data_IF_612188763205
#
_entry.id   IF_612188763205
#
_cell.length_a   1.000
_cell.length_b   1.000
_cell.length_c   1.000
_cell.angle_alpha   90.00
_cell.angle_beta   90.00
_cell.angle_gamma   90.00
#
_symmetry.space_group_name_H-M   'P 1'
#
loop_
_entity.id
_entity.type
_entity.pdbx_description
1 polymer ?
#
# COMPACT_ATOMS: atom_id res chain seq x y z
N UNK A 1 -21.05 23.30 0.44
CA UNK A 1 -19.62 24.01 0.55
C UNK A 1 -19.22 23.78 2.17
N UNK A 2 -18.54 22.10 2.43
CA UNK A 2 -18.01 22.08 4.01
C UNK A 2 -17.00 21.19 4.25
N UNK A 3 -15.45 22.30 3.08
CA UNK A 3 -14.34 21.32 3.59
C UNK A 3 -13.88 20.85 5.22
N UNK A 4 -14.51 19.49 5.34
CA UNK A 4 -13.71 19.30 6.38
C UNK A 4 -12.35 18.63 6.09
N UNK A 5 -10.96 19.77 6.52
CA UNK A 5 -10.02 19.63 6.80
C UNK A 5 -10.02 18.34 7.45
N UNK A 6 -9.48 17.46 7.38
CA UNK A 6 -8.86 15.75 7.88
C UNK A 6 -7.68 16.31 8.19
N UNK A 7 -7.77 17.16 9.67
CA UNK A 7 -6.33 17.57 9.83
C UNK A 7 -6.14 16.99 10.61
N UNK A 8 -4.08 16.59 9.64
CA UNK A 8 -3.43 15.66 9.98
C UNK A 8 -3.18 15.87 11.72
N UNK A 9 -3.48 15.30 12.45
CA UNK A 9 -2.73 14.85 13.97
C UNK A 9 -1.88 14.17 13.64
N UNK A 10 -0.33 15.17 13.45
CA UNK A 10 0.58 15.31 13.84
C UNK A 10 0.55 15.47 15.20
N UNK A 11 0.53 14.54 15.96
CA UNK A 11 1.14 14.54 17.41
C UNK A 11 2.19 14.61 17.49
N UNK A 12 2.28 16.33 17.74
CA UNK A 12 3.90 16.70 18.42
C UNK A 12 4.07 16.16 19.66
N UNK A 13 4.62 14.71 19.70
CA UNK A 13 5.34 14.37 20.52
C UNK A 13 6.95 14.77 20.16
N UNK A 14 6.95 15.45 21.48
CA UNK A 14 8.52 16.26 21.62
C UNK A 14 9.77 15.28 21.56
N UNK A 15 9.76 14.31 20.86
CA UNK A 15 10.74 13.40 19.86
C UNK A 15 11.89 13.85 20.56
N UNK A 16 12.53 12.36 21.64
CA UNK A 16 13.98 12.72 22.14
C UNK A 16 14.62 12.51 20.33
N UNK A 17 15.92 13.40 20.26
CA UNK A 17 16.59 12.91 19.16
C UNK A 17 17.44 11.90 19.34
N UNK A 18 17.12 11.15 18.69
CA UNK A 18 18.33 9.66 18.58
C UNK A 18 19.83 9.69 18.56
N UNK A 19 20.51 10.96 18.98
CA UNK A 19 21.49 11.30 18.18
C UNK A 19 22.74 10.99 19.56
N UNK A 20 23.71 9.76 18.84
CA UNK A 20 24.52 9.05 19.78
C UNK A 20 24.17 7.86 20.28
N UNK A 21 23.15 7.25 19.93
CA UNK A 21 22.20 6.03 20.81
C UNK A 21 23.02 5.22 19.99
N UNK A 22 22.90 4.41 20.79
CA UNK A 22 23.50 2.53 20.61
C UNK A 22 22.51 2.03 19.93
N UNK A 23 22.62 1.82 18.92
CA UNK A 23 21.61 0.56 17.96
C UNK A 23 21.61 -0.68 18.78
N UNK A 24 20.35 -0.90 19.14
CA UNK A 24 19.60 -2.60 19.48
C UNK A 24 19.21 -3.33 18.18
N UNK A 25 19.39 -4.60 18.39
CA UNK A 25 18.74 -5.57 17.18
C UNK A 25 17.02 -5.25 17.76
N UNK A 26 15.93 -5.04 17.17
CA UNK A 26 14.42 -5.01 17.91
C UNK A 26 13.75 -6.16 17.29
N UNK A 27 12.80 -6.70 17.40
CA UNK A 27 12.08 -7.54 16.79
C UNK A 27 10.33 -6.72 16.61
N UNK A 28 10.29 -6.25 15.62
CA UNK A 28 9.06 -5.63 14.96
C UNK A 28 8.05 -6.31 15.25
N UNK A 29 7.89 -7.80 14.85
CA UNK A 29 7.18 -9.07 15.48
C UNK A 29 8.30 -10.71 14.99
N UNK A 30 7.41 -11.46 14.80
CA UNK A 30 8.03 -12.95 14.69
C UNK A 30 8.99 -12.87 13.31
N UNK A 31 8.27 -12.10 11.99
CA UNK A 31 8.56 -12.11 10.60
C UNK A 31 9.65 -10.95 10.35
N UNK A 32 9.89 -9.94 11.21
CA UNK A 32 11.03 -8.63 11.03
C UNK A 32 11.33 -8.22 12.15
N UNK A 33 12.37 -7.94 11.77
CA UNK A 33 13.78 -7.11 12.62
C UNK A 33 14.51 -6.51 11.90
N UNK A 34 15.16 -5.36 13.13
CA UNK A 34 15.79 -4.08 12.14
C UNK A 34 16.72 -4.05 13.34
N UNK A 35 17.78 -2.49 12.75
CA UNK A 35 18.74 -2.55 14.42
C UNK A 35 17.42 -0.63 14.60
N UNK A 36 17.80 -0.32 15.59
CA UNK A 36 16.91 0.78 16.12
C UNK A 36 17.90 1.69 17.12
N UNK A 37 18.01 2.86 17.42
CA UNK A 37 17.90 3.36 18.35
C UNK A 37 17.32 3.16 19.77
N UNK A 38 18.11 2.74 21.17
CA UNK A 38 17.65 2.54 22.19
C UNK A 38 16.35 3.53 22.75
N UNK A 39 16.53 5.12 21.89
CA UNK A 39 15.30 6.36 22.37
C UNK A 39 14.24 5.77 21.53
N UNK A 40 14.15 4.99 20.19
CA UNK A 40 13.14 4.85 19.29
C UNK A 40 11.30 4.79 19.91
N UNK A 41 10.11 5.45 19.35
CA UNK A 41 9.13 5.09 19.65
C UNK A 41 8.18 4.40 18.75
N UNK A 42 7.47 3.69 20.12
CA UNK A 42 6.17 2.80 19.34
C UNK A 42 5.27 3.06 19.36
N UNK A 43 4.34 2.72 18.33
CA UNK A 43 2.70 3.10 18.92
C UNK A 43 2.53 2.13 17.49
N UNK A 44 1.01 1.66 18.35
CA UNK A 44 -0.52 1.20 17.95
C UNK A 44 -1.02 2.43 17.59
N UNK A 45 -1.74 1.91 16.08
CA UNK A 45 -2.85 3.34 16.34
C UNK A 45 -3.82 2.65 15.32
N UNK A 46 -4.99 3.08 15.19
CA UNK A 46 -6.30 3.04 13.99
C UNK A 46 -6.67 3.94 13.11
N UNK A 47 -6.20 4.01 12.04
CA UNK A 47 -6.25 5.08 10.46
C UNK A 47 -7.22 4.34 9.53
N UNK A 48 -8.32 4.74 9.53
CA UNK A 48 -9.28 4.53 8.66
C UNK A 48 -9.67 2.78 8.63
N UNK A 49 -10.20 3.05 10.15
CA UNK A 49 -10.26 1.01 10.91
C UNK A 49 -9.08 0.31 10.16
N UNK A 50 -7.94 0.77 9.80
CA UNK A 50 -6.84 0.05 9.39
C UNK A 50 -5.79 0.00 10.92
N UNK A 51 -5.48 -1.12 11.41
CA UNK A 51 -4.61 -1.18 12.35
C UNK A 51 -3.19 -0.94 11.95
N UNK A 52 -2.32 -0.32 12.37
CA UNK A 52 -1.09 0.18 12.22
C UNK A 52 0.13 0.21 13.42
N UNK A 53 0.62 -0.43 13.07
CA UNK A 53 1.93 -1.01 14.40
C UNK A 53 2.88 -0.53 13.78
N UNK A 54 3.26 0.80 14.71
CA UNK A 54 4.59 1.74 13.65
C UNK A 54 5.93 1.77 14.98
N UNK A 55 7.12 2.10 14.65
CA UNK A 55 8.08 2.74 15.16
C UNK A 55 8.60 3.57 14.41
N UNK A 56 9.62 4.72 15.22
CA UNK A 56 9.68 5.58 14.71
C UNK A 56 11.11 6.11 15.31
N UNK A 57 12.20 6.37 14.97
CA UNK A 57 13.00 7.80 15.94
C UNK A 57 13.19 8.76 14.71
N UNK A 58 13.54 9.96 15.14
CA UNK A 58 14.01 11.09 14.52
C UNK A 58 15.60 11.53 14.99
N UNK A 59 16.25 12.03 14.26
CA UNK A 59 17.91 12.44 14.36
C UNK A 59 17.43 13.97 14.23
N UNK A 60 18.45 14.57 13.93
CA UNK A 60 18.75 16.08 13.50
C UNK A 60 18.10 16.19 12.17
N UNK A 61 18.49 15.18 11.51
CA UNK A 61 19.14 15.26 9.69
C UNK A 61 17.89 14.45 9.20
N UNK A 62 17.47 13.45 9.80
CA UNK A 62 16.70 12.13 9.36
C UNK A 62 15.59 11.55 10.42
N UNK A 63 14.73 11.15 9.66
CA UNK A 63 13.16 10.35 10.29
C UNK A 63 13.26 8.98 9.67
N UNK A 64 13.55 8.09 10.03
CA UNK A 64 13.18 6.64 9.92
C UNK A 64 11.92 6.16 10.55
N UNK A 65 11.14 5.60 10.03
CA UNK A 65 9.84 5.00 10.33
C UNK A 65 9.36 3.69 9.61
N UNK A 66 8.73 2.92 10.12
CA UNK A 66 8.73 1.23 10.42
C UNK A 66 7.32 0.70 10.62
N UNK A 67 6.20 0.40 9.30
CA UNK A 67 5.33 0.60 9.45
C UNK A 67 4.73 -0.86 9.23
N UNK A 68 3.93 -1.81 10.26
CA UNK A 68 2.91 -3.11 9.67
C UNK A 68 1.45 -2.84 9.84
N UNK A 69 1.07 -3.22 8.64
CA UNK A 69 -0.08 -2.64 8.04
C UNK A 69 -1.03 -4.02 7.68
N UNK A 70 -2.16 -4.25 8.51
CA UNK A 70 -2.99 -5.81 8.08
C UNK A 70 -3.45 -5.25 7.14
N UNK A 71 -3.29 -5.95 6.08
CA UNK A 71 -3.72 -5.57 4.68
C UNK A 71 -5.14 -6.18 4.20
N UNK A 72 -5.41 -7.59 4.63
CA UNK A 72 -6.84 -7.45 5.55
C UNK A 72 -7.22 -8.35 6.37
N UNK A 73 -8.61 -8.39 6.93
CA UNK A 73 -8.63 -8.29 8.38
C UNK A 73 -9.26 -10.18 8.50
N UNK A 74 -8.44 -11.00 9.39
CA UNK A 74 -8.43 -12.65 9.97
C UNK A 74 -9.93 -13.26 9.30
N UNK A 75 -10.92 -12.43 9.93
CA UNK A 75 -11.84 -12.83 9.32
C UNK A 75 -12.81 -12.46 8.26
N UNK A 76 -12.29 -11.67 6.94
CA UNK A 76 -12.86 -11.63 6.18
C UNK A 76 -12.85 -13.11 5.03
N UNK A 77 -14.03 -13.09 4.95
CA UNK A 77 -14.15 -14.18 3.67
C UNK A 77 -12.83 -14.53 2.88
N UNK A 78 -12.59 -15.45 2.72
CA UNK A 78 -11.84 -15.82 1.50
C UNK A 78 -12.24 -15.28 0.11
N UNK A 79 -13.29 -15.61 -0.22
CA UNK A 79 -14.32 -14.41 -0.89
C UNK A 79 -13.93 -13.24 -1.53
N UNK A 80 -13.42 -12.12 -0.50
CA UNK A 80 -13.70 -11.15 -0.72
C UNK A 80 -11.86 -10.15 -0.50
N UNK A 81 -11.05 -11.21 -0.54
CA UNK A 81 -9.52 -11.23 -0.20
C UNK A 81 -8.76 -10.87 -1.37
N UNK A 82 -8.21 -9.57 -0.47
CA UNK A 82 -7.70 -8.52 -1.99
C UNK A 82 -5.94 -8.85 -1.83
N UNK A 83 -5.62 -10.50 -1.00
CA UNK A 83 -4.48 -10.82 -1.18
C UNK A 83 -4.03 -11.19 -2.75
N UNK A 84 -2.87 -11.13 -2.63
CA UNK A 84 -2.48 -11.83 -3.78
C UNK A 84 -2.24 -13.14 -3.74
N UNK A 85 -2.54 -13.94 -5.46
CA UNK A 85 -2.74 -15.19 -5.31
C UNK A 85 -1.27 -15.98 -6.04
N UNK A 86 -1.05 -15.07 -7.00
CA UNK A 86 0.11 -15.53 -7.78
C UNK A 86 1.40 -14.03 -8.22
N UNK A 87 2.71 -14.17 -8.48
CA UNK A 87 3.80 -13.73 -8.81
C UNK A 87 2.75 -12.10 -9.65
N UNK A 88 1.70 -12.23 -10.99
CA UNK A 88 1.42 -11.49 -11.49
C UNK A 88 0.21 -10.61 -10.88
N UNK A 89 -1.09 -11.21 -9.96
CA UNK A 89 -1.34 -9.88 -9.01
C UNK A 89 -0.71 -9.62 -7.72
N UNK A 90 0.38 -10.14 -7.11
CA UNK A 90 1.58 -9.61 -6.52
C UNK A 90 1.62 -8.12 -6.75
N UNK A 91 2.25 -8.19 -8.25
CA UNK A 91 3.04 -6.72 -8.94
C UNK A 91 1.56 -5.95 -9.26
N UNK A 92 0.60 -6.60 -9.58
CA UNK A 92 -0.66 -5.31 -9.47
C UNK A 92 -0.75 -4.86 -7.91
N UNK A 93 -1.13 -5.43 -7.28
CA UNK A 93 -1.54 -4.95 -5.76
C UNK A 93 -0.36 -4.26 -5.20
N UNK A 94 0.87 -4.68 -5.17
CA UNK A 94 2.11 -3.55 -5.37
C UNK A 94 1.69 -2.06 -6.29
N UNK A 95 1.48 -1.96 -7.36
CA UNK A 95 0.85 -0.84 -7.98
C UNK A 95 -0.08 -0.22 -7.52
N UNK A 96 -1.27 -0.82 -7.12
CA UNK A 96 -2.45 -0.24 -5.98
C UNK A 96 -1.93 0.09 -4.71
N UNK A 97 -0.65 -0.22 -3.96
CA UNK A 97 0.18 0.39 -3.27
C UNK A 97 0.82 1.90 -3.19
N UNK A 98 1.65 1.77 -4.23
CA UNK A 98 2.16 2.52 -4.79
C UNK A 98 1.70 3.95 -5.28
N UNK A 99 0.36 3.79 -6.26
CA UNK A 99 -0.50 4.86 -6.46
C UNK A 99 -1.33 5.49 -5.23
N UNK A 100 -1.12 4.51 -3.88
CA UNK A 100 -1.79 5.17 -2.93
C UNK A 100 -0.88 6.16 -2.10
N UNK A 101 0.19 5.51 -2.30
CA UNK A 101 1.20 6.21 -1.76
C UNK A 101 1.66 7.79 -1.83
N UNK A 102 1.88 7.45 -3.59
CA UNK A 102 1.81 9.02 -4.21
C UNK A 102 0.76 10.09 -4.05
N UNK A 103 -0.99 9.47 -3.70
CA UNK A 103 -1.43 10.44 -3.28
C UNK A 103 -1.10 11.04 -1.93
N UNK A 104 -0.35 10.44 -0.94
CA UNK A 104 -0.47 10.85 0.27
C UNK A 104 1.12 11.35 0.57
N UNK A 105 2.13 10.81 0.13
CA UNK A 105 3.45 11.91 -0.05
C UNK A 105 3.36 13.10 -0.69
N UNK A 106 3.69 14.31 -0.31
CA UNK A 106 3.68 15.42 -0.32
C UNK A 106 4.92 15.57 -1.75
N UNK A 107 5.75 14.59 -2.09
CA UNK A 107 6.77 14.28 -3.53
C UNK A 107 6.83 13.90 -4.04
N UNK A 108 7.47 14.42 -5.42
CA UNK A 108 7.21 13.60 -6.72
C UNK A 108 7.86 12.01 -7.07
N UNK A 109 7.35 11.06 -7.09
CA UNK A 109 7.66 10.03 -7.44
C UNK A 109 8.91 9.59 -8.53
N UNK A 110 10.11 9.89 -8.41
CA UNK A 110 11.15 9.80 -9.14
C UNK A 110 11.20 7.95 -10.08
N UNK A 111 11.17 7.40 -9.23
CA UNK A 111 11.58 6.26 -9.44
C UNK A 111 10.36 5.44 -8.37
N UNK A 112 10.64 3.72 -9.35
CA UNK A 112 9.74 2.71 -8.75
C UNK A 112 10.57 1.64 -9.23
N UNK A 113 11.67 0.96 -8.53
CA UNK A 113 12.67 -0.63 -8.84
C UNK A 113 12.15 -1.34 -7.44
N UNK A 114 11.89 -2.68 -8.63
CA UNK A 114 11.81 -4.06 -7.58
C UNK A 114 12.88 -3.98 -6.97
N UNK A 115 12.65 -4.73 -5.87
CA UNK A 115 14.14 -4.96 -4.69
C UNK A 115 13.81 -6.72 -4.37
N UNK A 116 14.35 -7.37 -3.22
CA UNK A 116 14.77 -8.21 -3.46
C UNK A 116 15.31 -8.29 -2.16
N UNK A 117 14.57 -8.99 -1.25
CA UNK A 117 15.56 -9.34 0.37
C UNK A 117 14.75 -10.12 1.38
N UNK A 118 15.94 -11.28 1.31
CA UNK A 118 15.68 -12.95 1.67
C UNK A 118 14.95 -13.18 1.07
N UNK A 119 14.71 -13.60 -0.38
CA UNK A 119 13.72 -14.24 -1.25
C UNK A 119 12.57 -13.54 -1.31
N UNK A 120 12.08 -12.39 -0.97
CA UNK A 120 10.92 -11.69 -1.54
C UNK A 120 11.17 -10.87 -2.13
N UNK A 121 10.08 -10.55 -2.72
CA UNK A 121 10.06 -9.50 -3.75
C UNK A 121 9.16 -8.44 -2.76
N UNK A 122 9.96 -7.44 -3.59
CA UNK A 122 8.63 -5.87 -2.82
C UNK A 122 9.57 -4.92 -3.73
N UNK A 123 8.91 -3.24 -3.14
CA UNK A 123 9.29 -2.52 -4.33
C UNK A 123 10.26 -1.05 -3.46
N UNK A 124 11.14 -0.48 -3.99
CA UNK A 124 11.69 0.73 -3.42
C UNK A 124 11.24 1.94 -4.54
N UNK A 125 10.71 3.06 -3.78
CA UNK A 125 10.13 3.78 -4.36
C UNK A 125 10.99 5.13 -3.78
N UNK A 126 11.94 5.89 -4.51
CA UNK A 126 12.19 7.10 -4.47
C UNK A 126 11.12 8.42 -5.11
N UNK A 127 11.31 9.50 -4.01
CA UNK A 127 11.04 10.64 -4.24
C UNK A 127 12.09 12.14 -4.22
N UNK A 128 11.56 12.88 -4.76
CA UNK A 128 12.10 14.48 -4.73
C UNK A 128 11.07 15.23 -4.75
N UNK A 129 11.91 16.12 -4.14
CA UNK A 129 10.79 17.54 -4.01
C UNK A 129 11.10 18.58 -5.33
N UNK A 130 10.08 19.60 -5.62
CA UNK A 130 10.03 20.45 -6.62
C UNK A 130 11.45 20.98 -7.46
N UNK A 131 12.85 20.51 -6.48
CA UNK A 131 14.41 21.08 -7.11
C UNK A 131 14.76 19.81 -6.98
N UNK A 132 14.17 18.92 -7.33
CA UNK A 132 14.97 17.47 -7.75
C UNK A 132 15.79 17.17 -6.71
N UNK A 133 15.16 17.70 -5.27
CA UNK A 133 16.60 17.44 -5.00
C UNK A 133 15.84 16.10 -3.77
N UNK A 134 16.60 14.79 -3.70
CA UNK A 134 15.93 13.22 -3.20
C UNK A 134 15.45 13.77 -1.55
N UNK A 135 14.46 13.63 -1.44
CA UNK A 135 13.82 13.70 0.12
C UNK A 135 13.48 12.99 0.82
N UNK A 136 12.83 11.65 0.38
CA UNK A 136 12.13 10.81 0.83
C UNK A 136 12.72 9.53 -0.01
N UNK A 137 12.68 7.96 0.40
CA UNK A 137 12.51 6.77 0.17
C UNK A 137 12.35 5.83 0.85
N UNK A 138 11.20 4.53 0.44
CA UNK A 138 10.68 3.93 0.94
C UNK A 138 10.61 2.82 0.43
N UNK A 139 10.75 1.34 1.22
CA UNK A 139 11.04 0.38 0.66
C UNK A 139 9.53 -0.42 1.40
N UNK A 140 8.65 -1.45 0.93
CA UNK A 140 8.00 -2.06 1.20
C UNK A 140 7.84 -3.54 1.08
N UNK A 141 6.98 -4.56 1.25
CA UNK A 141 6.84 -6.08 0.96
C UNK A 141 5.49 -6.42 1.66
N UNK A 142 4.97 -7.05 0.89
CA UNK A 142 3.78 -8.27 1.40
C UNK A 142 4.12 -9.34 2.12
N UNK A 143 3.90 -9.55 3.09
CA UNK A 143 4.49 -10.92 4.35
C UNK A 143 3.35 -11.10 4.83
N UNK A 144 2.49 -12.37 4.85
CA UNK A 144 1.60 -13.29 5.66
C UNK A 144 0.60 -12.13 6.02
N UNK A 145 0.08 -11.56 4.79
CA UNK A 145 -1.47 -10.50 4.82
C UNK A 145 -0.80 -9.44 5.38
N UNK A 146 0.43 -8.81 5.54
CA UNK A 146 1.02 -7.43 6.29
C UNK A 146 1.59 -7.07 5.63
N UNK A 147 1.43 -5.26 5.28
CA UNK A 147 2.42 -4.53 4.34
C UNK A 147 3.13 -3.96 5.48
N UNK A 148 4.09 -4.85 5.04
CA UNK A 148 5.62 -3.83 6.18
C UNK A 148 6.36 -2.93 5.09
N UNK A 149 5.81 -1.34 5.79
CA UNK A 149 6.60 -0.67 4.90
C UNK A 149 8.00 0.22 5.84
N UNK A 150 8.88 0.38 5.11
CA UNK A 150 10.41 1.37 6.02
C UNK A 150 10.37 2.38 5.23
N UNK A 151 10.68 3.71 5.90
CA UNK A 151 10.53 5.10 5.33
C UNK A 151 11.86 5.92 5.66
N UNK A 152 12.49 6.10 4.59
CA UNK A 152 13.58 6.89 5.21
C UNK A 152 13.06 8.80 4.45
N UNK A 153 13.28 9.48 5.40
CA UNK A 153 13.09 11.05 5.25
C UNK A 153 13.82 12.26 5.50
N UNK A 154 14.83 13.49 4.77
CA UNK A 154 15.17 13.88 5.61
C UNK A 154 15.20 15.25 4.89
N UNK A 155 14.67 16.51 5.73
CA UNK A 155 14.12 17.62 5.52
C UNK A 155 15.73 18.61 5.31
N UNK A 156 16.31 18.13 5.28
CA UNK A 156 17.99 18.94 5.36
C UNK A 156 18.70 18.42 4.43
N UNK A 157 19.33 17.26 4.40
CA UNK A 157 20.53 16.46 3.80
C UNK A 157 20.31 14.87 3.58
N UNK A 158 20.09 14.77 2.49
CA UNK A 158 19.18 13.20 1.92
C UNK A 158 20.86 12.46 2.26
N UNK A 159 21.01 11.52 3.18
CA UNK A 159 22.14 10.93 3.41
C UNK A 159 22.27 9.51 2.83
N UNK A 160 22.38 8.84 1.56
CA UNK A 160 22.74 7.61 0.86
C UNK A 160 23.31 6.31 2.16
N UNK A 161 24.24 6.71 2.64
CA UNK A 161 25.05 6.15 3.30
C UNK A 161 24.14 5.74 4.46
N UNK A 162 23.69 6.22 5.29
CA UNK A 162 23.15 6.10 6.98
C UNK A 162 21.82 5.11 6.00
N UNK A 163 20.83 5.72 5.32
CA UNK A 163 19.89 5.56 4.30
C UNK A 163 19.92 4.10 3.56
N UNK A 164 20.99 3.31 3.44
CA UNK A 164 21.22 2.04 3.07
C UNK A 164 21.82 0.90 4.13
N UNK A 165 21.96 1.74 5.30
CA UNK A 165 22.44 1.50 6.76
C UNK A 165 21.21 0.64 6.88
N UNK A 166 20.65 1.69 7.63
CA UNK A 166 18.88 1.53 7.99
C UNK A 166 18.17 0.50 6.87
N UNK A 167 18.05 0.64 6.00
CA UNK A 167 17.05 -0.61 4.91
C UNK A 167 17.87 -1.96 4.76
N UNK A 168 19.39 -1.79 5.30
CA UNK A 168 19.94 -3.16 4.96
C UNK A 168 19.93 -3.79 6.55
N UNK A 169 19.88 -3.22 7.83
CA UNK A 169 19.64 -3.64 9.13
C UNK A 169 18.24 -4.53 9.36
N UNK A 170 17.19 -4.26 8.47
CA UNK A 170 15.79 -4.72 8.49
C UNK A 170 15.82 -5.88 7.91
N UNK A 171 15.62 -7.23 8.54
CA UNK A 171 16.15 -9.01 8.30
C UNK A 171 14.58 -10.02 8.51
N UNK A 172 13.98 -10.24 7.70
CA UNK A 172 13.29 -11.10 7.22
C UNK A 172 13.28 -12.76 7.76
N UNK A 173 12.67 -13.08 8.83
CA UNK A 173 12.91 -14.06 9.61
C UNK A 173 12.68 -15.46 8.91
N UNK A 174 13.34 -16.24 7.37
CA UNK A 174 13.34 -16.78 6.65
C UNK A 174 13.10 -18.47 7.23
N UNK A 175 13.25 -18.86 8.48
CA UNK A 175 12.49 -19.74 9.01
C UNK A 175 11.14 -19.95 9.65
N UNK A 176 10.48 -18.99 9.26
CA UNK A 176 9.29 -19.12 9.61
C UNK A 176 8.32 -19.42 7.98
N UNK A 177 7.62 -19.97 7.90
CA UNK A 177 6.94 -20.40 6.55
C UNK A 177 6.07 -19.00 6.28
N UNK A 178 6.71 -18.22 5.25
CA UNK A 178 6.01 -16.74 5.02
C UNK A 178 6.02 -16.81 3.42
N UNK A 179 4.68 -16.46 3.32
CA UNK A 179 3.34 -16.49 1.92
C UNK A 179 3.65 -14.92 1.86
N UNK A 180 3.70 -14.16 0.12
CA UNK A 180 3.27 -12.92 -0.33
C UNK A 180 1.99 -13.26 -1.07
N UNK A 181 1.49 -14.96 -1.63
CA UNK A 181 0.39 -14.73 -2.06
C UNK A 181 -0.27 -16.00 -1.57
N UNK A 182 -1.45 -16.39 -1.89
CA UNK A 182 -2.61 -17.70 -1.85
C UNK A 182 -1.63 -18.71 -2.54
N UNK A 183 -1.33 -18.95 -3.73
CA UNK A 183 -1.10 -19.56 -4.47
C UNK A 183 -2.16 -19.94 -5.71
N UNK A 184 -3.43 -20.47 -4.97
CA UNK A 184 -4.62 -20.30 -6.16
C UNK A 184 -5.63 -19.08 -5.98
N UNK A 185 -5.69 -19.02 -7.23
CA UNK A 185 -7.14 -17.51 -7.59
C UNK A 185 -8.20 -18.19 -6.83
N UNK A 186 -9.52 -17.88 -6.23
CA UNK A 186 -10.09 -18.14 -5.59
C UNK A 186 -11.35 -18.57 -6.88
N UNK A 187 -11.68 -19.57 -7.16
CA UNK A 187 -12.64 -20.24 -8.27
C UNK A 187 -13.51 -18.97 -8.68
N UNK A 188 -14.24 -18.85 -7.21
CA UNK A 188 -15.24 -17.83 -8.03
C UNK A 188 -14.78 -16.44 -8.33
N UNK A 189 -13.78 -16.16 -8.35
CA UNK A 189 -13.58 -14.66 -8.90
C UNK A 189 -13.63 -14.51 -10.24
N UNK A 190 -13.23 -15.34 -11.33
CA UNK A 190 -13.66 -15.84 -12.51
C UNK A 190 -15.01 -15.65 -12.85
N UNK A 191 -16.08 -16.18 -11.78
CA UNK A 191 -17.07 -16.41 -11.89
C UNK A 191 -17.75 -15.10 -11.69
N UNK A 192 -17.44 -13.92 -11.09
CA UNK A 192 -17.88 -12.75 -10.74
C UNK A 192 -17.78 -12.22 -11.24
N UNK A 193 -16.42 -11.72 -11.89
CA UNK A 193 -16.40 -11.00 -13.13
C UNK A 193 -16.70 -11.20 -14.52
N UNK A 194 -17.01 -12.41 -14.56
CA UNK A 194 -17.54 -13.13 -15.70
C UNK A 194 -19.35 -12.83 -15.69
N UNK A 195 -19.67 -13.20 -14.64
CA UNK A 195 -21.36 -12.66 -14.13
C UNK A 195 -21.42 -10.89 -14.46
N UNK A 196 -20.38 -10.28 -13.58
CA UNK A 196 -20.66 -8.83 -14.16
C UNK A 196 -20.58 -8.28 -15.36
N UNK A 197 -19.63 -8.78 -16.21
CA UNK A 197 -19.62 -8.81 -17.38
C UNK A 197 -20.80 -8.84 -18.33
N UNK A 198 -21.65 -9.84 -18.28
CA UNK A 198 -22.63 -10.76 -18.51
C UNK A 198 -23.69 -9.61 -17.91
N UNK A 199 -23.86 -9.26 -17.28
CA UNK A 199 -24.74 -8.16 -16.94
C UNK A 199 -24.87 -6.97 -17.10
N UNK A 200 -23.58 -6.42 -17.12
CA UNK A 200 -22.96 -5.61 -18.09
C UNK A 200 -23.41 -5.23 -18.93
N UNK A 201 -23.39 -6.55 -20.11
CA UNK A 201 -23.15 -6.26 -21.71
C UNK A 201 -25.06 -6.61 -21.78
N UNK A 202 -25.74 -7.08 -20.87
CA UNK A 202 -27.38 -7.11 -20.84
C UNK A 202 -28.32 -5.84 -20.27
N UNK A 203 -27.10 -4.94 -19.83
CA UNK A 203 -27.77 -3.32 -19.42
C UNK A 203 -27.37 -2.80 -20.37
N UNK A 204 -26.32 -2.84 -21.25
CA UNK A 204 -25.97 -2.02 -22.81
C UNK A 204 -26.95 -2.35 -23.46
N UNK A 205 -26.94 -3.68 -24.05
CA UNK A 205 -28.74 -4.03 -24.75
C UNK A 205 -29.75 -3.31 -24.24
N UNK A 206 -29.97 -3.42 -22.97
CA UNK A 206 -31.19 -2.57 -22.67
C UNK A 206 -31.35 -1.33 -22.81
N UNK A 207 -30.57 -0.32 -22.82
CA UNK A 207 -30.41 1.13 -23.16
C UNK A 207 -30.87 0.98 -24.58
N UNK A 208 -29.61 0.18 -25.41
CA UNK A 208 -29.76 0.02 -26.94
C UNK A 208 -31.53 0.48 -27.38
N UNK A 209 -32.21 -0.98 -26.50
CA UNK A 209 -33.73 -1.13 -26.87
C UNK A 209 -34.64 0.24 -25.92
N UNK A 210 -34.03 0.67 -25.31
CA UNK A 210 -35.08 1.97 -24.31
C UNK A 210 -34.83 2.87 -25.35
N UNK A 211 -33.52 3.18 -25.92
CA UNK A 211 -33.25 4.36 -27.05
C UNK A 211 -34.02 4.33 -28.43
N UNK A 212 -33.58 3.13 -29.08
CA UNK A 212 -34.53 2.66 -30.49
C UNK A 212 -36.02 3.06 -30.09
N UNK A 213 -37.01 2.26 -29.12
CA UNK A 213 -38.24 2.60 -28.36
C UNK A 213 -38.29 4.25 -28.44
N UNK A 214 -37.64 4.61 -27.64
CA UNK A 214 -38.09 6.64 -27.39
C UNK A 214 -37.64 6.88 -28.94
N UNK A 215 -36.69 6.81 -29.82
CA UNK A 215 -35.88 7.14 -31.42
C UNK A 215 -37.95 6.94 -32.26
N UNK A 216 -38.22 6.12 -31.91
CA UNK A 216 -39.38 5.18 -32.76
C UNK A 216 -40.39 6.00 -32.50
N UNK A 217 -41.09 6.37 -31.09
CA UNK A 217 -42.14 6.42 -30.87
C UNK A 217 -42.22 8.70 -31.12
N UNK A 218 -40.79 9.11 -30.80
CA UNK A 218 -41.05 10.19 -31.67
C UNK A 218 -40.76 10.41 -33.20
N UNK A 219 -40.97 9.40 -33.74
CA UNK A 219 -41.07 9.46 -35.33
C UNK A 219 -42.11 8.79 -36.00
N UNK A 220 -43.21 8.50 -35.30
CA UNK A 220 -44.79 7.74 -35.58
C UNK A 220 -44.76 6.31 -36.05
N UNK A 221 -43.32 5.65 -36.12
CA UNK A 221 -43.01 4.33 -36.51
C UNK A 221 -43.66 3.28 -35.53
N UNK A 222 -44.41 2.13 -35.81
CA UNK A 222 -44.74 1.18 -35.38
C UNK A 222 -44.10 -0.07 -34.52
N UNK A 223 -44.68 -0.59 -33.72
CA UNK A 223 -43.47 -1.65 -33.05
C UNK A 223 -43.12 -2.99 -33.86
N UNK A 224 -41.94 -2.96 -34.10
CA UNK A 224 -40.80 -4.54 -34.42
C UNK A 224 -41.25 -5.53 -33.79
N UNK A 225 -41.73 -5.62 -32.47
CA UNK A 225 -42.14 -6.89 -31.35
C UNK A 225 -43.46 -6.81 -31.36
N UNK A 226 -43.82 -7.92 -31.78
CA UNK A 226 -45.56 -8.15 -31.70
C UNK A 226 -44.98 -8.99 -30.36
N UNK A 227 -46.31 -8.80 -29.43
CA UNK A 227 -46.27 -9.96 -28.43
C UNK A 227 -46.90 -11.02 -28.78
#
# INVERSE_FOLDING_TARGET
MKKLYILFFILITSTLTAQNSEMISYKLDDLVSLDVPKNFVESDTIVDGVEIHQIRFKTKTFNFIVQKVLFENEDQKESLSRLPYDYTSLIDEYNRVIARMRYRVPYYLKSKTLVEKEGFTGYNLKFANDLETPTYEAEFYLLNKNLYTFFYASDTQFNNDVKTELFNSVKINTKQDISQYLGKPPKYRYGYVLATYFFLSLFVIWVIIISIKIYRKKRGKSSIFHE
#
